data_IF_078872704466
#
_entry.id   IF_078872704466
#
_cell.length_a   1.000
_cell.length_b   1.000
_cell.length_c   1.000
_cell.angle_alpha   90.00
_cell.angle_beta   90.00
_cell.angle_gamma   90.00
#
_symmetry.space_group_name_H-M   'P 1'
#
loop_
_entity.id
_entity.type
_entity.pdbx_description
1 polymer ?
#
# COMPACT_ATOMS: atom_id res chain seq x y z
N UNK A 1 15.74 -20.71 38.49
CA UNK A 1 16.17 -20.21 36.70
C UNK A 1 15.59 -21.44 35.68
N UNK A 2 14.94 -22.74 36.55
CA UNK A 2 14.65 -23.83 35.24
C UNK A 2 13.12 -23.89 35.45
N UNK A 3 12.47 -22.94 35.82
CA UNK A 3 10.87 -23.12 36.16
C UNK A 3 10.42 -21.54 34.30
N UNK A 4 11.37 -20.43 34.50
CA UNK A 4 11.05 -19.63 33.70
C UNK A 4 11.48 -19.92 32.33
N UNK A 5 11.89 -20.43 32.01
CA UNK A 5 12.81 -21.15 30.63
C UNK A 5 11.40 -22.14 30.05
N UNK A 6 10.66 -23.07 30.98
CA UNK A 6 9.80 -23.95 30.54
C UNK A 6 8.35 -23.33 30.18
N UNK A 7 8.20 -22.15 30.89
CA UNK A 7 6.96 -21.13 30.74
C UNK A 7 7.31 -20.33 29.79
N UNK A 8 8.31 -19.96 28.97
CA UNK A 8 8.83 -19.39 27.69
C UNK A 8 8.65 -20.06 26.61
N UNK A 9 9.18 -21.10 26.81
CA UNK A 9 9.37 -22.32 25.82
C UNK A 9 7.46 -22.71 25.93
N UNK A 10 6.75 -22.89 26.55
CA UNK A 10 5.11 -22.95 26.56
C UNK A 10 3.92 -22.14 25.96
N UNK A 11 4.82 -20.72 26.03
CA UNK A 11 4.23 -19.57 25.73
C UNK A 11 4.53 -19.61 24.44
N UNK A 12 5.92 -19.83 23.46
CA UNK A 12 6.15 -19.93 22.24
C UNK A 12 5.86 -21.25 21.29
N UNK A 13 5.64 -21.94 21.87
CA UNK A 13 4.87 -23.17 21.55
C UNK A 13 2.94 -22.98 21.19
N UNK A 14 2.89 -22.33 22.43
CA UNK A 14 1.40 -21.62 22.27
C UNK A 14 1.02 -20.52 21.19
N UNK A 15 1.87 -20.42 20.51
CA UNK A 15 2.05 -19.11 19.83
C UNK A 15 1.83 -19.36 18.42
N UNK A 16 3.05 -20.85 17.97
CA UNK A 16 2.75 -21.16 16.84
C UNK A 16 1.70 -21.92 16.46
N UNK A 17 0.52 -22.49 17.04
CA UNK A 17 -0.48 -23.11 17.10
C UNK A 17 -1.81 -21.77 16.36
N UNK A 18 -1.46 -21.20 16.80
CA UNK A 18 -2.37 -19.64 16.39
C UNK A 18 -2.40 -19.57 15.11
N UNK A 19 -1.83 -19.51 14.10
CA UNK A 19 -1.34 -19.48 12.75
C UNK A 19 -2.20 -20.19 12.13
N UNK A 20 -2.92 -21.20 12.62
CA UNK A 20 -3.68 -21.83 12.07
C UNK A 20 -5.54 -21.61 11.64
N UNK A 21 -5.65 -20.94 13.10
CA UNK A 21 -7.21 -20.21 13.19
C UNK A 21 -7.63 -19.00 12.36
N UNK A 22 -6.63 -18.54 11.82
CA UNK A 22 -7.16 -17.13 11.36
C UNK A 22 -7.62 -17.31 10.26
N UNK A 23 -8.23 -18.59 9.47
CA UNK A 23 -8.35 -18.45 7.84
C UNK A 23 -9.82 -19.59 7.90
N UNK A 24 -9.91 -20.25 9.60
CA UNK A 24 -11.40 -21.12 9.64
C UNK A 24 -12.56 -21.02 9.03
N UNK A 25 -12.93 -19.65 9.08
CA UNK A 25 -14.51 -18.92 9.31
C UNK A 25 -13.96 -18.30 7.51
N UNK A 26 -13.28 -18.20 6.94
CA UNK A 26 -13.44 -18.22 5.74
C UNK A 26 -13.95 -18.58 4.35
N UNK A 27 -14.67 -17.88 4.09
CA UNK A 27 -15.53 -18.86 3.15
C UNK A 27 -15.06 -19.39 1.74
N UNK A 28 -15.25 -20.78 1.05
CA UNK A 28 -14.93 -21.52 0.30
C UNK A 28 -14.55 -20.08 -0.78
N UNK A 29 -13.67 -20.08 -1.85
CA UNK A 29 -13.09 -19.38 -2.88
C UNK A 29 -12.49 -18.20 -2.49
N UNK A 30 -12.53 -17.70 -1.44
CA UNK A 30 -12.11 -16.46 -0.64
C UNK A 30 -10.84 -17.04 -0.04
N UNK A 31 -9.89 -15.73 0.17
CA UNK A 31 -8.56 -15.49 0.56
C UNK A 31 -8.07 -14.56 1.48
N UNK A 32 -7.50 -15.04 2.72
CA UNK A 32 -7.30 -13.50 3.24
C UNK A 32 -6.09 -12.88 2.54
N UNK A 33 -6.30 -12.05 2.43
CA UNK A 33 -5.30 -10.86 2.40
C UNK A 33 -3.73 -11.00 3.20
N UNK A 34 -3.19 -11.57 3.40
CA UNK A 34 -1.46 -11.60 4.43
C UNK A 34 -0.69 -10.55 4.25
N UNK A 35 -0.79 -10.50 3.00
CA UNK A 35 0.62 -9.26 2.60
C UNK A 35 -0.07 -8.44 1.12
N UNK A 36 0.69 -7.37 1.30
CA UNK A 36 1.17 -6.94 -0.20
C UNK A 36 2.76 -6.34 0.29
N UNK A 37 3.14 -6.43 -1.08
CA UNK A 37 4.43 -5.76 -1.27
C UNK A 37 4.23 -5.25 -3.04
N UNK A 38 5.36 -3.91 -3.15
CA UNK A 38 5.61 -3.07 -4.19
C UNK A 38 7.16 -3.98 -4.45
N UNK A 39 7.37 -3.87 -5.65
CA UNK A 39 8.84 -4.57 -6.29
C UNK A 39 8.50 -3.65 -7.57
N UNK A 40 9.74 -3.13 -7.93
CA UNK A 40 9.99 -2.10 -8.77
C UNK A 40 11.54 -3.04 -8.82
N UNK A 41 11.60 -2.09 -10.74
CA UNK A 41 12.64 -2.96 -11.24
C UNK A 41 13.66 -2.59 -11.27
N UNK A 42 14.34 -1.39 -10.91
CA UNK A 42 15.25 -0.66 -10.27
C UNK A 42 16.41 0.21 -11.04
N UNK A 43 15.52 -0.36 -12.50
CA UNK A 43 16.26 0.47 -14.03
C UNK A 43 16.26 1.82 -13.54
N UNK A 44 15.48 2.65 -13.02
CA UNK A 44 15.65 4.00 -12.69
C UNK A 44 16.25 4.48 -11.64
N UNK A 45 17.67 5.13 -11.88
CA UNK A 45 18.44 5.85 -10.76
C UNK A 45 17.23 6.54 -9.09
N UNK A 46 18.52 5.75 -8.10
CA UNK A 46 17.44 5.96 -6.97
C UNK A 46 17.06 7.61 -6.43
N UNK A 47 17.90 8.40 -7.32
CA UNK A 47 17.54 9.26 -6.99
C UNK A 47 16.69 10.37 -7.52
N UNK A 48 15.88 9.63 -8.78
CA UNK A 48 14.82 10.16 -9.45
C UNK A 48 13.93 9.20 -9.63
N UNK A 49 13.85 8.44 -8.84
CA UNK A 49 12.71 7.03 -8.47
C UNK A 49 11.97 7.75 -7.44
N UNK A 50 10.23 7.37 -7.77
CA UNK A 50 9.36 7.53 -6.98
C UNK A 50 9.67 6.20 -5.95
N UNK A 51 9.83 6.18 -4.29
CA UNK A 51 10.09 5.52 -3.56
C UNK A 51 8.66 4.62 -2.89
N UNK A 52 8.79 3.52 -2.94
CA UNK A 52 8.07 2.71 -2.71
C UNK A 52 6.79 2.77 -1.85
N UNK A 53 7.34 3.31 -0.44
CA UNK A 53 6.38 4.06 0.62
C UNK A 53 5.27 4.66 0.13
N UNK A 54 5.83 5.77 -1.40
CA UNK A 54 4.59 6.87 -1.85
C UNK A 54 3.76 6.07 -2.39
N UNK A 55 4.08 4.62 -3.43
CA UNK A 55 3.64 4.04 -4.39
C UNK A 55 2.39 3.35 -3.57
N UNK A 56 2.39 2.85 -2.20
CA UNK A 56 2.19 1.97 -1.28
C UNK A 56 0.74 2.62 -0.80
N UNK A 57 0.87 4.24 -1.08
CA UNK A 57 -0.21 5.06 -0.53
C UNK A 57 -1.74 4.64 -1.53
N UNK A 58 -1.16 4.69 -2.45
CA UNK A 58 -2.31 4.48 -4.13
C UNK A 58 -2.71 3.22 -4.11
N UNK A 59 -2.17 2.21 -3.51
CA UNK A 59 -2.41 1.06 -3.16
C UNK A 59 -4.12 0.74 -2.61
N UNK A 60 -4.96 -0.08 -3.07
CA UNK A 60 -6.54 0.26 -2.18
C UNK A 60 -7.12 -0.82 -1.10
N UNK A 61 -6.20 -1.80 -0.67
CA UNK A 61 -6.27 -3.15 0.00
C UNK A 61 -5.34 -2.63 1.02
N UNK A 62 -5.63 -2.59 1.95
CA UNK A 62 -4.48 -3.13 3.36
C UNK A 62 -4.49 -3.90 4.33
N UNK A 63 -3.41 -5.17 4.36
CA UNK A 63 -3.81 -6.28 5.01
C UNK A 63 -3.97 -5.67 6.12
N UNK A 64 -4.40 -6.66 7.54
CA UNK A 64 -4.63 -6.29 8.75
C UNK A 64 -3.49 -5.92 9.51
N UNK A 65 -3.42 -5.64 10.48
CA UNK A 65 -1.97 -4.80 11.19
C UNK A 65 -1.90 -6.48 12.18
N UNK A 66 -0.46 -6.45 12.19
CA UNK A 66 0.00 -7.57 12.75
C UNK A 66 0.90 -7.28 14.37
N UNK A 67 0.73 -8.10 15.13
CA UNK A 67 1.84 -7.86 16.42
C UNK A 67 2.69 -8.73 16.33
N UNK A 68 3.78 -8.44 16.33
CA UNK A 68 5.28 -9.41 16.44
C UNK A 68 5.15 -10.32 15.34
N UNK A 69 4.81 -10.14 14.61
CA UNK A 69 4.78 -10.65 13.23
C UNK A 69 3.90 -11.72 12.88
N UNK A 70 2.81 -11.58 14.00
CA UNK A 70 1.75 -12.70 13.98
C UNK A 70 0.15 -11.53 13.72
N UNK A 71 -0.71 -12.29 13.19
CA UNK A 71 -1.86 -12.40 13.09
C UNK A 71 -2.95 -11.76 14.14
N UNK A 72 -2.11 -11.45 15.72
CA UNK A 72 -2.81 -11.48 16.40
C UNK A 72 -4.37 -11.08 16.72
N UNK A 73 -4.44 -9.78 15.88
CA UNK A 73 -5.55 -8.78 16.03
C UNK A 73 -6.61 -9.47 15.66
N UNK A 74 -6.56 -10.31 14.21
CA UNK A 74 -7.32 -11.55 13.57
C UNK A 74 -7.96 -12.47 14.17
N UNK A 75 -6.86 -13.10 15.11
CA UNK A 75 -6.99 -14.21 15.77
C UNK A 75 -8.34 -13.82 17.06
N UNK A 76 -7.63 -12.80 17.59
CA UNK A 76 -8.95 -12.16 18.92
C UNK A 76 -9.96 -11.97 18.25
N UNK A 77 -10.37 -11.26 17.02
CA UNK A 77 -11.69 -11.18 16.91
C UNK A 77 -12.24 -12.63 16.81
N UNK A 78 -11.60 -13.08 16.13
CA UNK A 78 -12.10 -14.31 15.93
C UNK A 78 -12.78 -15.53 16.80
N UNK A 79 -11.62 -14.84 18.28
CA UNK A 79 -12.60 -15.45 19.45
C UNK A 79 -13.50 -14.80 20.11
N UNK A 80 -13.80 -14.00 19.54
CA UNK A 80 -15.55 -13.79 20.12
C UNK A 80 -16.35 -13.91 19.34
N UNK A 81 -16.96 -14.39 20.34
CA UNK A 81 -18.62 -14.91 20.25
C UNK A 81 -19.47 -13.95 19.30
N UNK A 82 -20.19 -13.72 18.31
CA UNK A 82 -21.05 -12.63 17.71
C UNK A 82 -22.12 -13.10 18.85
N UNK A 83 -22.55 -14.30 19.35
CA UNK A 83 -24.13 -14.11 20.42
C UNK A 83 -24.25 -13.82 21.46
N UNK A 84 -22.35 -13.27 21.91
CA UNK A 84 -22.46 -12.71 23.07
C UNK A 84 -22.41 -11.50 24.01
N UNK A 85 -22.96 -11.06 24.36
CA UNK A 85 -22.71 -9.19 24.33
C UNK A 85 -22.34 -9.09 26.43
N UNK A 86 -21.02 -10.09 26.48
CA UNK A 86 -20.13 -9.73 27.49
C UNK A 86 -18.80 -8.47 27.39
N UNK A 87 -18.73 -7.60 28.20
CA UNK A 87 -17.51 -6.68 28.11
C UNK A 87 -15.95 -7.30 27.77
N UNK A 88 -15.91 -8.69 27.87
CA UNK A 88 -14.86 -9.06 27.53
C UNK A 88 -15.00 -9.55 26.15
N UNK A 89 -16.14 -9.86 25.72
CA UNK A 89 -16.61 -10.27 23.88
C UNK A 89 -16.69 -8.81 23.26
N UNK A 90 -17.16 -8.10 23.98
CA UNK A 90 -17.06 -6.65 23.16
C UNK A 90 -15.21 -5.68 23.34
N UNK A 91 -14.72 -6.35 24.19
CA UNK A 91 -13.41 -5.95 24.10
C UNK A 91 -12.63 -6.47 23.15
N UNK A 92 -12.89 -7.70 22.90
CA UNK A 92 -12.16 -8.59 21.85
C UNK A 92 -12.85 -8.12 20.79
N UNK A 93 -13.72 -7.35 20.47
CA UNK A 93 -14.29 -7.24 19.02
C UNK A 93 -13.66 -5.40 18.49
N UNK A 94 -13.17 -4.92 19.68
CA UNK A 94 -13.05 -3.39 19.73
C UNK A 94 -11.64 -3.70 19.50
N UNK A 95 -10.84 -4.44 19.96
CA UNK A 95 -9.02 -4.55 19.90
C UNK A 95 -9.06 -5.25 18.54
N UNK A 96 -10.22 -6.30 18.34
CA UNK A 96 -9.65 -7.65 17.08
C UNK A 96 -10.24 -6.26 15.74
N UNK A 97 -9.40 -7.14 14.44
CA UNK A 97 -9.51 -6.99 13.20
C UNK A 97 -10.31 -7.76 12.63
N UNK A 98 -11.64 -7.59 11.72
CA UNK A 98 -12.04 -8.35 11.07
C UNK A 98 -11.28 -9.01 10.09
N UNK A 99 -11.15 -10.02 9.21
CA UNK A 99 -10.15 -10.44 8.34
C UNK A 99 -10.26 -9.99 7.31
N UNK A 100 -8.99 -9.46 6.63
CA UNK A 100 -9.15 -8.63 4.97
C UNK A 100 -9.28 -9.49 3.99
N UNK A 101 -10.25 -9.89 3.07
CA UNK A 101 -9.97 -10.75 2.48
C UNK A 101 -9.39 -10.18 0.58
N UNK A 102 -9.34 -10.87 0.11
CA UNK A 102 -8.62 -10.62 -1.33
C UNK A 102 -9.84 -10.24 -1.90
N UNK A 103 -9.72 -8.46 -2.79
CA UNK A 103 -11.04 -8.36 -3.57
C UNK A 103 -10.11 -7.81 -4.92
N UNK A 104 -10.31 -8.33 -5.85
CA UNK A 104 -9.97 -8.29 -7.06
C UNK A 104 -10.05 -7.33 -7.72
N UNK A 105 -11.12 -6.59 -7.72
CA UNK A 105 -11.73 -5.06 -8.47
C UNK A 105 -10.44 -4.23 -7.45
N UNK A 106 -10.54 -4.11 -6.35
CA UNK A 106 -9.69 -3.14 -5.45
C UNK A 106 -8.64 -3.41 -5.92
N UNK A 107 -8.16 -4.68 -6.21
CA UNK A 107 -6.10 -5.19 -6.91
C UNK A 107 -6.24 -4.46 -8.16
N UNK A 108 -7.13 -4.18 -8.89
CA UNK A 108 -7.05 -4.03 -10.51
C UNK A 108 -6.87 -2.22 -10.58
N UNK A 109 -7.69 -2.01 -9.56
CA UNK A 109 -7.79 -0.10 -9.35
C UNK A 109 -6.62 0.09 -8.81
N UNK A 110 -6.01 -0.32 -8.09
CA UNK A 110 -4.37 -0.45 -7.05
C UNK A 110 -3.68 -0.09 -8.14
N UNK A 111 -3.62 -1.33 -9.43
CA UNK A 111 -2.73 -1.09 -10.51
C UNK A 111 -2.92 0.45 -11.35
N UNK A 112 -4.27 0.49 -11.67
CA UNK A 112 -4.53 1.56 -12.20
C UNK A 112 -3.91 2.96 -11.95
N UNK A 113 -4.47 3.34 -10.46
CA UNK A 113 -3.98 4.27 -9.44
C UNK A 113 -2.25 4.03 -9.07
N UNK A 114 -1.57 3.05 -8.95
CA UNK A 114 -0.62 3.49 -9.29
C UNK A 114 -0.10 3.94 -10.87
N UNK A 115 -0.41 3.75 -12.06
CA UNK A 115 0.04 3.53 -13.09
C UNK A 115 -0.68 5.48 -13.71
N UNK A 116 -1.76 6.10 -12.78
CA UNK A 116 -1.78 7.72 -12.93
C UNK A 116 -0.86 8.13 -11.89
N UNK A 117 -0.74 7.72 -10.83
CA UNK A 117 0.20 8.36 -9.90
C UNK A 117 1.72 8.29 -10.54
N UNK A 118 2.20 7.53 -10.77
CA UNK A 118 3.75 7.49 -11.77
C UNK A 118 3.82 8.62 -13.22
N UNK A 119 2.43 8.38 -13.81
CA UNK A 119 2.09 9.39 -14.75
C UNK A 119 2.14 10.87 -14.10
N UNK A 120 1.42 11.30 -12.90
CA UNK A 120 1.54 12.82 -12.30
C UNK A 120 2.81 13.04 -12.23
N UNK A 121 3.72 12.41 -11.98
CA UNK A 121 5.25 12.29 -11.75
C UNK A 121 5.98 12.20 -12.96
N UNK A 122 5.54 12.41 -14.08
CA UNK A 122 6.02 12.58 -15.31
C UNK A 122 6.85 11.09 -15.43
N UNK A 123 6.23 9.89 -15.29
CA UNK A 123 7.25 8.59 -15.58
C UNK A 123 5.90 8.24 -16.65
N UNK A 124 5.57 8.65 -17.65
CA UNK A 124 4.57 8.58 -18.48
C UNK A 124 4.71 6.74 -19.58
N UNK A 125 5.78 6.80 -19.70
CA UNK A 125 5.93 5.19 -19.92
C UNK A 125 5.99 4.21 -19.19
N UNK A 126 5.69 4.30 -17.58
CA UNK A 126 5.93 3.55 -16.62
C UNK A 126 4.64 2.37 -16.74
N UNK A 127 4.61 1.39 -15.89
CA UNK A 127 4.05 0.40 -16.07
C UNK A 127 3.69 0.17 -14.79
N UNK A 128 2.28 -0.86 -14.50
CA UNK A 128 2.10 -1.62 -12.69
C UNK A 128 1.63 -2.82 -13.49
N UNK A 129 1.82 -3.74 -13.04
CA UNK A 129 1.18 -5.18 -12.40
C UNK A 129 0.84 -5.80 -11.33
N UNK A 130 -0.01 -6.14 -10.96
CA UNK A 130 -0.15 -7.25 -9.83
C UNK A 130 0.04 -8.67 -9.94
N UNK A 131 0.79 -9.47 -9.42
CA UNK A 131 0.60 -11.18 -9.15
C UNK A 131 -0.06 -11.36 -8.25
N UNK A 132 -1.02 -12.12 -8.29
CA UNK A 132 -1.44 -12.91 -7.03
C UNK A 132 -0.90 -14.36 -6.40
N UNK A 133 -0.48 -14.43 -5.55
CA UNK A 133 -0.13 -15.89 -5.07
C UNK A 133 -1.01 -15.97 -3.79
N UNK A 134 -1.54 -17.08 -4.22
CA UNK A 134 -2.58 -17.96 -3.32
C UNK A 134 -2.19 -19.22 -3.08
N UNK A 135 -2.21 -19.27 -1.53
CA UNK A 135 -1.66 -20.73 -0.98
C UNK A 135 -3.60 -20.80 -0.64
N UNK A 136 -3.67 -21.60 -1.77
CA UNK A 136 -5.50 -22.57 -1.51
C UNK A 136 -5.48 -23.36 -0.33
N UNK A 137 -4.74 -24.22 0.11
CA UNK A 137 -4.58 -25.28 1.42
C UNK A 137 -4.77 -24.24 3.02
N UNK A 138 -4.48 -23.00 2.38
CA UNK A 138 -4.33 -22.36 4.17
C UNK A 138 -5.13 -21.11 3.76
N UNK A 139 -6.18 -20.82 2.94
CA UNK A 139 -6.85 -20.10 2.16
C UNK A 139 -6.51 -18.41 2.63
N UNK A 140 -4.62 -18.18 1.73
CA UNK A 140 -4.21 -16.95 2.22
C UNK A 140 -3.72 -16.69 0.81
N UNK A 141 -3.65 -15.21 0.66
CA UNK A 141 -3.20 -14.68 -0.60
C UNK A 141 -1.86 -13.57 -0.31
N UNK A 142 -1.15 -13.64 -1.26
CA UNK A 142 0.02 -12.74 -1.32
C UNK A 142 -0.15 -11.56 -2.88
N UNK A 143 -0.24 -10.01 -2.52
CA UNK A 143 -0.30 -9.42 -3.34
C UNK A 143 1.35 -9.03 -3.60
N UNK A 144 1.94 -8.99 -5.08
CA UNK A 144 2.64 -8.23 -4.96
C UNK A 144 2.90 -7.31 -6.29
N UNK A 145 2.31 -5.94 -6.12
CA UNK A 145 2.40 -5.12 -7.42
C UNK A 145 4.31 -4.97 -7.85
N UNK A 146 3.80 -5.21 -8.88
CA UNK A 146 4.92 -4.76 -9.90
C UNK A 146 5.36 -3.52 -10.88
N UNK A 147 6.12 -2.46 -10.52
CA UNK A 147 6.01 -1.40 -10.84
C UNK A 147 7.50 -1.25 -12.07
N UNK A 148 7.71 -0.16 -13.12
CA UNK A 148 8.95 -0.35 -13.92
C UNK A 148 8.38 1.16 -14.29
N UNK A 149 9.19 2.00 -13.46
CA UNK A 149 8.83 3.54 -13.68
C UNK A 149 9.41 4.08 -15.09
N UNK A 150 10.74 3.25 -15.15
CA UNK A 150 11.19 4.01 -16.71
C UNK A 150 11.64 4.97 -16.30
N UNK A 151 12.23 6.20 -17.51
CA UNK A 151 12.72 7.58 -17.35
C UNK A 151 11.88 8.52 -17.36
N UNK A 152 12.58 9.33 -16.08
CA UNK A 152 10.97 10.89 -15.79
C UNK A 152 11.04 11.49 -16.76
N UNK A 153 10.04 12.56 -17.59
CA UNK A 153 10.48 13.46 -18.61
C UNK A 153 10.08 14.14 -17.77
N UNK A 154 10.97 15.07 -18.40
CA UNK A 154 11.49 17.13 -18.11
C UNK A 154 11.14 17.78 -18.88
N UNK A 155 10.44 18.77 -18.27
CA UNK A 155 10.51 20.39 -18.16
C UNK A 155 11.41 20.65 -19.94
N UNK A 156 11.35 20.99 -20.50
CA UNK A 156 12.05 21.30 -21.97
C UNK A 156 11.97 22.96 -22.30
N UNK A 157 10.91 23.16 -21.94
CA UNK A 157 10.46 24.86 -22.40
C UNK A 157 9.27 25.60 -21.59
N UNK A 158 9.43 26.35 -21.05
CA UNK A 158 8.34 26.98 -20.71
C UNK A 158 7.96 28.49 -21.73
N UNK A 159 6.48 28.25 -21.93
CA UNK A 159 6.02 29.23 -22.58
C UNK A 159 5.07 30.33 -21.87
N UNK A 160 5.23 31.69 -21.67
CA UNK A 160 4.02 32.34 -21.24
C UNK A 160 3.33 33.36 -22.05
N UNK A 161 1.80 33.09 -22.05
CA UNK A 161 0.96 33.66 -23.40
C UNK A 161 -0.04 33.66 -22.29
N UNK A 162 -0.32 35.32 -22.87
CA UNK A 162 -1.07 36.32 -21.68
C UNK A 162 -1.54 37.02 -22.84
N UNK A 163 -3.23 37.11 -22.76
CA UNK A 163 -4.24 37.62 -23.69
C UNK A 163 -4.47 39.03 -22.86
N UNK A 164 -3.77 39.63 -21.56
CA UNK A 164 -4.16 41.00 -21.09
C UNK A 164 -2.48 41.00 -21.06
N UNK A 165 -2.30 42.59 -21.64
CA UNK A 165 -0.89 43.06 -21.41
C UNK A 165 -1.02 43.58 -19.90
N UNK A 166 -1.70 44.21 -19.13
CA UNK A 166 -1.25 44.37 -17.60
C UNK A 166 -1.46 43.27 -16.71
N UNK A 167 -1.87 42.32 -16.81
CA UNK A 167 -0.96 40.75 -16.26
C UNK A 167 -0.02 40.18 -17.15
N UNK A 168 0.15 40.94 -18.18
CA UNK A 168 1.83 40.36 -18.48
C UNK A 168 2.92 41.16 -18.04
N UNK A 169 2.99 42.57 -17.82
CA UNK A 169 3.83 43.22 -17.00
C UNK A 169 3.77 42.75 -15.78
N UNK A 170 2.53 42.40 -14.88
CA UNK A 170 2.58 42.07 -13.36
C UNK A 170 3.42 40.28 -13.29
N UNK A 171 2.96 39.36 -14.30
CA UNK A 171 3.33 38.30 -14.01
C UNK A 171 5.13 37.78 -14.85
N UNK A 172 5.29 38.67 -15.90
CA UNK A 172 6.25 38.02 -16.64
C UNK A 172 7.86 38.39 -15.60
N UNK A 173 7.71 39.40 -14.58
CA UNK A 173 9.55 39.68 -14.08
C UNK A 173 9.36 39.18 -12.70
N UNK A 174 8.17 38.20 -12.72
CA UNK A 174 8.12 37.15 -11.07
C UNK A 174 8.25 35.53 -11.31
N UNK A 175 7.78 35.40 -12.85
CA UNK A 175 8.58 34.26 -13.34
C UNK A 175 9.50 33.75 -12.88
N UNK A 176 10.38 34.60 -12.44
CA UNK A 176 11.70 33.67 -11.71
C UNK A 176 11.90 33.35 -10.58
N UNK A 177 10.16 33.65 -10.03
CA UNK A 177 10.34 33.07 -8.64
C UNK A 177 9.07 31.48 -8.99
N UNK A 178 9.01 31.37 -10.17
CA UNK A 178 7.67 29.87 -10.74
C UNK A 178 8.60 28.86 -9.99
N UNK A 179 7.76 27.99 -9.63
CA UNK A 179 8.14 26.18 -9.31
C UNK A 179 8.36 25.70 -10.32
N UNK A 180 8.39 26.26 -11.62
CA UNK A 180 8.51 25.91 -12.70
C UNK A 180 9.81 26.04 -13.59
N UNK A 181 10.53 24.86 -13.81
CA UNK A 181 11.89 25.19 -14.18
C UNK A 181 12.01 23.88 -15.04
N UNK A 182 12.98 24.75 -16.15
CA UNK A 182 13.27 23.91 -17.53
C UNK A 182 14.18 22.88 -17.18
N UNK A 183 14.70 21.55 -17.59
CA UNK A 183 14.86 20.65 -16.75
C UNK A 183 14.67 19.79 -15.37
N UNK A 184 14.38 20.35 -14.92
CA UNK A 184 13.47 19.62 -13.69
C UNK A 184 12.24 18.89 -14.53
N UNK A 185 12.15 17.57 -13.82
CA UNK A 185 11.14 16.42 -13.80
C UNK A 185 9.72 16.58 -13.85
N UNK A 186 9.08 16.72 -14.42
CA UNK A 186 7.89 16.93 -14.59
C UNK A 186 6.70 16.59 -13.55
N UNK A 187 5.69 17.33 -12.88
CA UNK A 187 5.56 16.64 -11.63
C UNK A 187 3.79 18.11 -11.72
N UNK A 188 2.68 16.94 -11.47
CA UNK A 188 1.57 17.44 -11.99
C UNK A 188 0.65 18.22 -10.85
N UNK A 189 1.79 18.01 -9.59
CA UNK A 189 1.18 18.29 -7.97
C UNK A 189 2.10 20.20 -8.32
N UNK A 190 3.00 20.34 -9.13
CA UNK A 190 2.87 22.04 -9.14
C UNK A 190 2.61 22.43 -10.21
N UNK A 191 1.95 22.23 -10.40
CA UNK A 191 0.97 22.30 -11.90
C UNK A 191 -0.69 23.20 -11.26
N UNK A 192 -1.16 22.13 -9.89
CA UNK A 192 -2.28 22.80 -8.99
C UNK A 192 -1.65 23.49 -7.91
#
# INVERSE_FOLDING_TARGET
MRGIGRILLIAVLGLAGSACSVTRHIPEGQYFLQKIRIEDDKATPRQERIPASDLEKYVRQTPNKRFLGTNFYVWLYEQADPAKTNGWNDWKRRIGQAPVLLDMNLTERSVQNLKVYMDSKGFFTSRASCEVDTVSRRKRAILTFRTVQGEPYRIDSISYEFQDKFLEQIILPDTVHSLLRTGEVFDMEVLD
#
